data_IF_819069054677
#
_entry.id   IF_819069054677
#
_cell.length_a   1.000
_cell.length_b   1.000
_cell.length_c   1.000
_cell.angle_alpha   90.00
_cell.angle_beta   90.00
_cell.angle_gamma   90.00
#
_symmetry.space_group_name_H-M   'P 1'
#
loop_
_entity.id
_entity.type
_entity.pdbx_description
1 polymer ?
#
# COMPACT_ATOMS: atom_id res chain seq x y z
N UNK A 1 11.20 -9.35 -7.61
CA UNK A 1 10.99 -10.87 -7.40
C UNK A 1 11.83 -11.78 -8.37
N UNK A 2 12.18 -12.97 -7.62
CA UNK A 2 13.60 -14.12 -8.53
C UNK A 2 12.77 -15.58 -8.08
N UNK A 3 11.44 -15.11 -7.24
CA UNK A 3 11.10 -16.88 -7.04
C UNK A 3 10.89 -18.05 -7.86
N UNK A 4 10.21 -17.65 -9.11
CA UNK A 4 9.93 -18.58 -10.06
C UNK A 4 11.72 -19.08 -10.31
N UNK A 5 12.33 -18.38 -10.50
CA UNK A 5 13.86 -18.88 -11.46
C UNK A 5 14.71 -19.58 -10.64
N UNK A 6 14.34 -19.41 -9.22
CA UNK A 6 15.30 -20.40 -8.27
C UNK A 6 14.45 -21.68 -8.17
N UNK A 7 12.77 -21.62 -8.25
CA UNK A 7 12.07 -22.65 -7.91
C UNK A 7 12.88 -23.78 -9.00
N UNK A 8 12.90 -23.37 -10.18
CA UNK A 8 13.16 -23.78 -11.41
C UNK A 8 14.31 -24.03 -11.35
N UNK A 9 15.92 -23.91 -10.56
CA UNK A 9 17.23 -24.18 -10.83
C UNK A 9 17.19 -25.33 -9.82
N UNK A 10 16.47 -25.49 -9.12
CA UNK A 10 16.02 -27.36 -8.46
C UNK A 10 16.19 -27.49 -9.66
N UNK A 11 15.67 -27.88 -10.21
CA UNK A 11 15.96 -28.97 -11.54
C UNK A 11 17.27 -28.88 -12.48
N UNK A 12 18.42 -27.81 -12.39
CA UNK A 12 19.36 -27.72 -12.59
C UNK A 12 20.58 -26.85 -11.89
N UNK A 13 21.20 -28.18 -11.43
CA UNK A 13 22.02 -27.81 -10.03
C UNK A 13 23.25 -27.16 -10.95
N UNK A 14 23.59 -27.54 -12.09
CA UNK A 14 24.84 -26.83 -12.80
C UNK A 14 24.62 -25.03 -13.03
N UNK A 15 23.63 -24.40 -12.84
CA UNK A 15 23.00 -23.45 -13.43
C UNK A 15 23.14 -22.33 -12.57
N UNK A 16 24.34 -20.98 -12.25
CA UNK A 16 24.31 -20.75 -11.43
C UNK A 16 23.39 -19.69 -11.40
N UNK A 17 22.33 -19.07 -10.11
CA UNK A 17 21.66 -17.96 -10.29
C UNK A 17 22.16 -16.63 -9.49
N UNK A 18 21.78 -15.55 -9.38
CA UNK A 18 22.58 -14.25 -8.70
C UNK A 18 21.01 -13.68 -8.46
N UNK A 19 20.79 -13.52 -7.50
CA UNK A 19 19.97 -11.91 -7.41
C UNK A 19 20.13 -10.71 -7.09
N UNK A 20 19.84 -9.85 -7.99
CA UNK A 20 20.76 -8.57 -7.90
C UNK A 20 19.03 -7.31 -7.28
N UNK A 21 19.50 -6.93 -5.71
CA UNK A 21 18.71 -6.05 -5.54
C UNK A 21 17.97 -4.64 -6.10
N UNK A 22 17.05 -4.28 -6.44
CA UNK A 22 16.54 -3.00 -6.87
C UNK A 22 15.50 -2.21 -5.83
N UNK A 23 14.93 -0.73 -6.74
CA UNK A 23 13.86 -0.23 -6.44
C UNK A 23 12.51 -0.71 -6.38
N UNK A 24 11.53 -1.24 -5.75
CA UNK A 24 10.53 -1.35 -5.59
C UNK A 24 9.45 -0.69 -5.85
N UNK A 25 8.50 -0.59 -6.76
CA UNK A 25 7.57 -0.11 -7.19
C UNK A 25 6.65 0.60 -5.86
N UNK A 26 6.51 -0.12 -4.90
CA UNK A 26 5.84 0.64 -3.56
C UNK A 26 6.49 1.48 -3.37
N UNK A 27 8.19 1.63 -2.70
CA UNK A 27 8.53 2.81 -2.24
C UNK A 27 8.59 3.93 -3.71
N UNK A 28 8.38 3.81 -5.24
CA UNK A 28 8.53 4.55 -6.09
C UNK A 28 7.20 5.39 -5.87
N UNK A 29 6.33 4.77 -5.97
CA UNK A 29 4.71 5.08 -5.66
C UNK A 29 4.77 6.26 -4.52
N UNK A 30 5.27 5.56 -3.18
CA UNK A 30 5.61 6.21 -1.98
C UNK A 30 5.89 7.26 -1.95
N UNK A 31 6.91 7.98 -2.99
CA UNK A 31 7.93 8.32 -3.09
C UNK A 31 6.92 10.65 -3.92
N UNK A 32 5.98 9.72 -4.31
CA UNK A 32 5.34 11.03 -5.50
C UNK A 32 4.08 11.59 -4.23
N UNK A 33 3.92 10.83 -3.59
CA UNK A 33 3.15 11.19 -2.72
C UNK A 33 3.31 11.63 -0.77
N UNK A 34 4.71 11.31 -0.68
CA UNK A 34 5.18 11.69 0.22
C UNK A 34 5.80 10.55 0.96
N UNK A 35 5.46 9.98 2.10
CA UNK A 35 5.92 8.71 3.20
C UNK A 35 4.59 8.05 3.82
N UNK A 36 3.63 7.11 2.90
CA UNK A 36 2.87 6.37 3.40
C UNK A 36 2.92 5.20 3.89
N UNK A 37 4.41 5.13 3.73
CA UNK A 37 4.93 3.22 3.99
C UNK A 37 6.17 3.46 5.00
N UNK A 38 5.92 4.96 6.08
CA UNK A 38 7.02 5.76 6.49
C UNK A 38 6.78 4.77 8.07
N UNK A 39 5.51 3.96 8.21
CA UNK A 39 5.48 2.87 9.36
C UNK A 39 5.64 1.13 9.12
N UNK A 40 4.87 0.47 9.91
CA UNK A 40 5.19 -0.73 9.60
C UNK A 40 3.89 -1.12 8.52
N UNK A 41 3.96 -2.07 7.21
CA UNK A 41 3.64 -1.79 6.26
C UNK A 41 3.69 -3.23 5.33
N UNK A 42 2.82 -4.19 5.19
CA UNK A 42 2.82 -5.24 4.62
C UNK A 42 2.80 -5.06 2.56
N UNK A 43 3.75 -6.25 2.32
CA UNK A 43 3.85 -6.63 0.53
C UNK A 43 2.35 -6.98 0.39
N UNK A 44 1.65 -7.20 -0.55
CA UNK A 44 0.75 -8.51 -0.39
C UNK A 44 0.59 -8.40 -2.09
N UNK A 45 0.48 -9.40 -3.04
CA UNK A 45 -0.05 -9.68 -4.38
C UNK A 45 -1.23 -10.24 -4.20
N UNK A 46 -2.28 -9.74 -5.50
CA UNK A 46 -3.49 -9.95 -5.35
C UNK A 46 -3.62 -11.36 -6.51
N UNK A 47 -2.81 -11.84 -7.18
CA UNK A 47 -2.99 -12.57 -7.99
C UNK A 47 -3.13 -14.03 -7.50
N UNK A 48 -4.14 -14.43 -7.49
CA UNK A 48 -4.54 -15.98 -7.29
C UNK A 48 -4.10 -16.75 -7.88
N UNK A 49 -3.33 -16.95 -9.33
CA UNK A 49 -3.07 -17.52 -10.12
C UNK A 49 -2.70 -18.65 -9.94
N UNK A 50 -1.51 -18.48 -8.89
CA UNK A 50 -0.60 -20.17 -8.40
C UNK A 50 -1.36 -19.93 -6.25
N UNK A 51 -2.03 -19.55 -6.26
CA UNK A 51 -2.12 -19.19 -4.79
C UNK A 51 -3.95 -18.77 -4.63
N UNK A 52 -4.36 -19.88 -3.53
CA UNK A 52 -5.83 -19.53 -3.56
C UNK A 52 -6.41 -18.37 -2.99
N UNK A 53 -7.34 -17.70 -3.34
CA UNK A 53 -7.87 -16.68 -2.63
C UNK A 53 -7.91 -16.49 -1.29
N UNK A 54 -8.66 -17.27 -0.66
CA UNK A 54 -9.15 -17.77 0.43
C UNK A 54 -7.12 -17.49 1.43
N UNK A 55 -6.51 -18.04 1.11
CA UNK A 55 -4.93 -17.59 1.65
C UNK A 55 -4.57 -15.75 1.34
N UNK A 56 -5.10 -15.25 -0.06
CA UNK A 56 -4.76 -13.85 0.01
C UNK A 56 -5.48 -13.30 0.66
N UNK A 57 -6.91 -13.58 0.90
CA UNK A 57 -7.41 -13.02 2.02
C UNK A 57 -7.46 -13.08 3.32
N UNK A 58 -6.98 -14.12 4.10
CA UNK A 58 -6.57 -14.71 5.25
C UNK A 58 -5.33 -13.18 5.68
N UNK A 59 -4.18 -13.42 4.46
CA UNK A 59 -3.49 -12.48 4.49
C UNK A 59 -4.00 -10.78 4.89
N UNK A 60 -4.59 -10.33 3.67
CA UNK A 60 -5.23 -8.83 3.70
C UNK A 60 -6.25 -9.18 5.11
N UNK A 61 -6.72 -9.66 5.83
CA UNK A 61 -7.39 -9.40 7.07
C UNK A 61 -7.03 -9.43 7.95
N UNK A 62 -5.66 -10.41 8.40
CA UNK A 62 -4.52 -10.42 9.50
C UNK A 62 -3.88 -8.68 9.13
N UNK A 63 -3.45 -8.56 7.77
CA UNK A 63 -2.46 -7.23 7.62
C UNK A 63 -3.72 -5.95 8.05
N UNK A 64 -4.90 -6.21 7.58
CA UNK A 64 -5.56 -5.02 8.52
C UNK A 64 -6.04 -5.43 9.90
N UNK A 65 -6.61 -6.71 10.31
CA UNK A 65 -6.51 -6.56 11.87
C UNK A 65 -5.16 -5.92 12.75
N UNK A 66 -4.02 -5.88 12.13
CA UNK A 66 -2.88 -5.53 12.85
C UNK A 66 -2.36 -3.88 11.95
N UNK A 67 -4.01 -3.51 11.89
CA UNK A 67 -3.25 -1.94 11.04
C UNK A 67 -2.33 -1.61 10.41
N UNK A 68 -1.54 -2.31 9.44
CA UNK A 68 -0.78 -2.03 8.55
C UNK A 68 -1.19 -1.83 7.88
N UNK A 69 -0.27 -0.73 6.93
CA UNK A 69 -0.18 0.19 5.50
C UNK A 69 0.07 -1.33 4.72
N UNK A 70 -0.50 -1.26 3.66
CA UNK A 70 -0.78 -2.03 2.59
C UNK A 70 -0.31 -1.98 1.08
N UNK A 71 0.77 -2.46 0.84
CA UNK A 71 1.43 -1.91 -0.29
C UNK A 71 0.86 -3.39 -1.38
N UNK A 72 0.03 -3.29 -2.39
CA UNK A 72 -0.50 -4.33 -3.10
C UNK A 72 -0.18 -4.04 -4.95
N UNK A 73 0.38 -5.32 -4.81
CA UNK A 73 0.84 -5.83 -6.06
C UNK A 73 0.28 -7.09 -6.86
N UNK A 74 0.35 -6.84 -8.34
CA UNK A 74 -0.44 -7.20 -9.41
C UNK A 74 -2.17 -7.21 -8.99
N UNK A 75 -2.46 -6.13 -8.80
CA UNK A 75 -3.88 -5.89 -8.54
C UNK A 75 -4.63 -6.30 -9.27
N UNK A 76 -4.79 -6.44 -10.32
CA UNK A 76 -5.85 -6.44 -11.37
C UNK A 76 -5.15 -7.09 -12.31
N UNK A 77 -5.99 -7.96 -13.67
CA UNK A 77 -5.81 -8.33 -15.09
C UNK A 77 -7.03 -8.52 -15.86
N UNK A 78 -5.94 -8.32 -17.34
CA UNK A 78 -7.70 -8.54 -18.33
C UNK A 78 -8.23 -9.80 -17.53
N UNK A 79 -7.90 -10.95 -17.09
CA UNK A 79 -9.10 -11.80 -16.97
C UNK A 79 -9.15 -12.09 -15.03
N UNK A 80 -8.23 -11.20 -14.34
CA UNK A 80 -8.71 -11.16 -13.33
C UNK A 80 -9.36 -9.78 -12.42
N UNK A 81 -10.35 -9.59 -12.69
CA UNK A 81 -10.85 -8.22 -12.74
C UNK A 81 -11.69 -7.83 -11.36
N UNK A 82 -11.83 -9.03 -10.44
CA UNK A 82 -12.85 -8.63 -9.43
C UNK A 82 -11.85 -8.70 -7.86
N UNK A 83 -10.82 -8.89 -7.83
CA UNK A 83 -10.14 -9.39 -7.21
C UNK A 83 -9.64 -7.74 -5.82
N UNK A 84 -9.77 -6.60 -6.94
CA UNK A 84 -9.91 -5.52 -5.96
C UNK A 84 -11.43 -5.04 -5.44
N UNK A 85 -12.28 -5.36 -6.27
CA UNK A 85 -13.45 -5.13 -5.56
C UNK A 85 -13.02 -6.06 -4.30
N UNK A 86 -12.89 -7.20 -4.11
CA UNK A 86 -13.40 -8.05 -3.15
C UNK A 86 -11.99 -7.92 -2.17
N UNK A 87 -11.07 -7.46 -2.27
CA UNK A 87 -10.00 -6.77 -1.25
C UNK A 87 -10.49 -5.24 -0.63
N UNK A 88 -11.24 -4.30 -1.57
CA UNK A 88 -11.89 -3.26 -0.95
C UNK A 88 -12.75 -3.38 -0.02
N UNK A 89 -13.99 -4.57 -0.01
CA UNK A 89 -14.95 -4.89 0.76
C UNK A 89 -14.25 -5.42 1.75
N UNK A 90 -13.21 -6.19 1.91
CA UNK A 90 -12.91 -7.15 3.34
C UNK A 90 -12.14 -5.71 3.98
N UNK A 91 -11.20 -4.92 3.26
CA UNK A 91 -10.67 -3.95 3.83
C UNK A 91 -11.59 -3.01 4.84
N UNK A 92 -12.72 -2.75 4.07
CA UNK A 92 -14.10 -1.81 4.69
C UNK A 92 -14.56 -2.26 5.73
N UNK A 93 -14.28 -3.32 6.08
CA UNK A 93 -14.52 -4.31 7.05
C UNK A 93 -13.85 -3.82 8.87
N UNK A 94 -12.75 -3.33 8.14
CA UNK A 94 -11.76 -3.29 9.22
C UNK A 94 -11.16 -1.36 9.18
N UNK A 95 -11.35 -1.38 8.57
CA UNK A 95 -10.88 0.64 8.08
C UNK A 95 -12.19 1.20 8.24
N UNK A 96 -12.02 2.69 8.35
CA UNK A 96 -12.72 4.00 7.87
C UNK A 96 -12.72 4.36 6.69
N UNK A 97 -13.98 3.73 5.73
CA UNK A 97 -14.39 4.34 4.52
C UNK A 97 -13.42 5.35 3.72
N UNK A 98 -13.14 6.46 4.58
CA UNK A 98 -12.06 7.69 4.28
C UNK A 98 -10.66 7.39 4.13
N UNK A 99 -10.08 6.34 4.74
CA UNK A 99 -8.89 5.98 4.39
C UNK A 99 -8.10 6.25 3.15
N UNK A 100 -6.82 6.95 2.99
CA UNK A 100 -6.49 7.03 1.60
C UNK A 100 -5.99 5.91 0.99
N UNK A 101 -6.40 5.78 -0.15
CA UNK A 101 -5.66 4.47 -0.89
C UNK A 101 -4.70 5.46 -1.85
N UNK A 102 -3.48 5.49 -2.54
CA UNK A 102 -2.75 5.42 -3.30
C UNK A 102 -2.62 4.89 -4.39
N UNK A 103 -2.93 5.03 -5.43
CA UNK A 103 -2.80 4.38 -6.92
C UNK A 103 -1.87 5.16 -7.78
N UNK A 104 -0.72 4.62 -7.90
CA UNK A 104 0.23 4.60 -8.24
C UNK A 104 0.04 3.78 -9.74
N UNK A 105 0.24 4.48 -10.97
CA UNK A 105 0.26 3.52 -12.92
C UNK A 105 1.24 4.43 -13.17
N UNK A 106 2.21 3.10 -13.59
CA UNK A 106 3.62 3.36 -14.92
C UNK A 106 4.38 4.26 -13.99
N UNK A 107 4.26 4.17 -12.36
CA UNK A 107 5.70 5.04 -11.86
C UNK A 107 7.04 4.47 -12.10
N UNK A 108 7.85 4.94 -12.11
CA UNK A 108 9.17 4.33 -12.82
C UNK A 108 10.01 5.27 -12.78
N UNK A 109 11.42 4.83 -11.79
CA UNK A 109 12.76 5.58 -12.23
C UNK A 109 12.44 6.93 -11.01
N UNK A 110 13.17 7.87 -10.98
CA UNK A 110 13.48 8.67 -10.22
C UNK A 110 12.96 10.32 -10.81
N UNK A 111 12.44 10.02 -11.91
CA UNK A 111 11.64 11.08 -12.64
C UNK A 111 10.24 10.70 -13.02
N UNK A 112 9.35 11.26 -13.33
CA UNK A 112 8.02 10.74 -13.94
C UNK A 112 7.87 10.71 -15.20
N UNK A 113 7.75 9.50 -15.88
CA UNK A 113 7.79 8.53 -16.78
C UNK A 113 6.25 9.42 -17.75
N UNK A 114 6.49 9.22 -18.73
CA UNK A 114 5.32 9.12 -20.21
C UNK A 114 3.96 8.31 -19.69
N UNK A 115 2.88 8.77 -19.31
CA UNK A 115 1.77 8.54 -18.61
C UNK A 115 1.92 7.60 -17.25
N UNK A 116 3.08 7.96 -16.48
CA UNK A 116 2.58 7.88 -15.33
C UNK A 116 1.47 8.59 -14.36
N UNK A 117 0.57 8.02 -13.63
CA UNK A 117 -0.33 8.61 -12.93
C UNK A 117 -0.41 8.40 -11.81
N UNK A 118 -0.41 9.25 -10.62
CA UNK A 118 0.04 9.25 -9.36
C UNK A 118 -0.95 10.21 -8.51
N UNK A 119 -2.55 9.44 -7.82
CA UNK A 119 -3.69 9.94 -7.75
C UNK A 119 -3.90 9.35 -5.99
N UNK A 120 -4.85 9.84 -5.39
CA UNK A 120 -5.88 9.41 -3.96
C UNK A 120 -6.83 9.10 -3.75
N UNK A 121 -7.38 8.09 -3.68
CA UNK A 121 -8.70 7.87 -3.38
C UNK A 121 -8.89 8.23 -1.88
N UNK A 122 -10.03 7.81 -1.68
CA UNK A 122 -10.98 7.28 -0.62
C UNK A 122 -10.78 5.82 -0.14
N UNK A 123 -10.67 4.88 0.48
CA UNK A 123 -11.39 3.35 0.20
C UNK A 123 -12.68 2.82 -0.40
N UNK A 124 -13.19 3.96 0.46
CA UNK A 124 -14.30 3.39 -0.18
C UNK A 124 -15.12 3.99 -1.95
N UNK A 125 -14.30 4.95 -2.60
CA UNK A 125 -13.81 5.12 -3.74
C UNK A 125 -13.52 4.57 -4.86
N UNK A 126 -12.04 3.84 -4.13
CA UNK A 126 -10.86 2.72 -4.96
C UNK A 126 -12.67 2.40 -6.17
N UNK A 127 -12.36 2.47 -7.18
CA UNK A 127 -12.94 2.05 -8.61
C UNK A 127 -12.11 0.89 -8.99
N UNK A 128 -12.39 0.01 -9.04
CA UNK A 128 -11.78 -1.50 -9.39
C UNK A 128 -11.68 -1.72 -10.88
N UNK A 129 -12.58 -0.93 -11.66
CA UNK A 129 -12.52 -0.92 -13.22
C UNK A 129 -11.71 0.46 -12.87
N UNK A 130 -10.74 0.78 -12.81
CA UNK A 130 -9.80 1.66 -12.97
C UNK A 130 -8.11 1.36 -12.66
N UNK A 131 -8.37 -0.02 -11.83
CA UNK A 131 -7.24 -0.81 -11.66
C UNK A 131 -6.44 -1.64 -12.67
N UNK A 132 -5.52 -1.84 -13.17
CA UNK A 132 -5.12 -2.62 -14.15
C UNK A 132 -3.29 -3.02 -13.70
N UNK A 133 -2.89 -4.02 -14.59
CA UNK A 133 -1.36 -4.84 -13.90
C UNK A 133 -0.34 -3.79 -14.31
N UNK A 134 -0.65 -2.56 -14.39
CA UNK A 134 0.72 -1.22 -14.09
C UNK A 134 -0.17 -0.34 -13.33
N UNK A 135 -0.76 -0.70 -12.18
CA UNK A 135 -1.12 -0.33 -11.20
C UNK A 135 -0.30 -0.69 -10.15
N UNK A 136 -0.03 -0.06 -9.03
CA UNK A 136 0.39 -0.63 -7.22
C UNK A 136 -0.61 0.47 -6.63
N UNK A 137 -1.10 -0.31 -5.92
CA UNK A 137 -2.26 0.48 -4.71
C UNK A 137 -1.22 0.53 -3.36
N UNK A 138 -1.37 1.32 -2.62
CA UNK A 138 -1.00 1.64 -1.14
C UNK A 138 -2.26 1.96 -0.39
N UNK A 139 -2.28 1.04 0.51
CA UNK A 139 -3.93 1.78 1.59
C UNK A 139 -3.23 1.47 2.61
N UNK A 140 -4.00 3.27 3.36
CA UNK A 140 -3.18 3.55 4.55
C UNK A 140 -3.62 2.64 5.56
N UNK A 141 -3.04 2.71 6.60
CA UNK A 141 -3.57 2.35 8.21
C UNK A 141 -4.78 3.60 8.72
N UNK A 142 -5.23 2.88 9.86
CA UNK A 142 -6.15 3.92 11.28
C UNK A 142 -5.46 5.70 10.90
N UNK A 143 -4.02 5.48 11.10
CA UNK A 143 -3.54 6.27 11.42
C UNK A 143 -3.02 7.31 10.31
N UNK A 144 -2.99 6.95 8.72
CA UNK A 144 -2.47 6.98 7.89
C UNK A 144 -3.70 8.68 7.24
N UNK A 145 -2.85 9.65 7.54
CA UNK A 145 -3.35 11.06 7.03
C UNK A 145 -3.47 11.39 5.64
N UNK A 146 -3.87 12.22 4.97
CA UNK A 146 -3.78 12.72 3.91
C UNK A 146 -4.17 14.28 3.81
N UNK A 147 -3.90 15.15 3.47
CA UNK A 147 -3.71 16.78 2.95
C UNK A 147 -3.43 17.00 1.66
N UNK A 148 -3.62 18.08 1.43
CA UNK A 148 -3.15 18.44 -0.35
C UNK A 148 -2.58 20.28 -0.08
N UNK A 149 -1.56 19.96 -0.22
CA UNK A 149 -0.67 21.65 -0.74
C UNK A 149 -0.11 21.85 -1.90
N UNK A 150 -0.43 23.09 -2.44
CA UNK A 150 -0.21 23.47 -3.74
C UNK A 150 -0.76 22.75 -4.53
N UNK A 151 -2.18 22.06 -4.20
CA UNK A 151 -2.68 21.00 -5.57
C UNK A 151 -1.90 19.63 -5.58
N UNK A 152 -0.88 19.00 -4.79
CA UNK A 152 -0.18 18.02 -4.77
C UNK A 152 -0.73 17.12 -3.32
N UNK A 153 -1.10 16.58 -3.80
CA UNK A 153 -1.49 15.16 -2.55
C UNK A 153 -0.30 14.76 -1.58
N UNK A 154 -0.46 15.02 -0.41
CA UNK A 154 0.80 14.35 0.54
C UNK A 154 0.03 13.52 1.65
N UNK A 155 0.45 12.52 1.28
CA UNK A 155 -0.12 11.07 2.49
C UNK A 155 1.09 10.49 3.65
N UNK A 156 0.93 10.24 4.49
CA UNK A 156 1.91 9.91 5.34
C UNK A 156 0.94 9.03 6.55
N UNK A 157 2.30 7.91 7.26
CA UNK A 157 1.93 7.92 8.86
C UNK A 157 2.45 8.24 9.65
N UNK A 158 1.93 8.74 10.52
CA UNK A 158 2.50 9.43 11.49
C UNK A 158 3.24 8.54 12.35
N UNK A 159 4.33 8.94 12.60
CA UNK A 159 5.73 8.03 13.72
C UNK A 159 5.41 8.05 15.03
N UNK A 160 3.96 8.92 15.88
CA UNK A 160 3.42 8.24 16.48
C UNK A 160 1.94 8.61 16.75
N UNK A 161 1.61 6.94 17.74
CA UNK A 161 0.23 6.59 18.05
C UNK A 161 -0.39 7.81 18.67
N UNK A 162 -1.67 7.98 18.56
CA UNK A 162 -2.35 9.10 19.66
C UNK A 162 -2.72 8.00 20.75
N UNK A 163 -1.86 8.63 22.41
CA UNK A 163 -1.76 8.11 23.40
C UNK A 163 -3.41 7.81 23.71
N UNK A 164 -3.67 6.82 23.86
CA UNK A 164 -5.20 6.48 24.44
C UNK A 164 -5.51 7.24 25.53
N UNK A 165 -6.09 8.09 25.37
CA UNK A 165 -6.24 8.94 26.83
C UNK A 165 -5.36 9.51 27.92
N UNK A 166 -4.63 10.57 27.24
CA UNK A 166 -4.49 11.58 28.01
C UNK A 166 -5.45 12.55 27.66
N UNK A 167 -5.99 12.99 28.47
CA UNK A 167 -7.09 13.73 28.77
C UNK A 167 -5.88 15.23 29.03
N UNK A 168 -5.62 16.24 28.31
CA UNK A 168 -5.11 17.09 28.53
C UNK A 168 -5.08 18.22 29.36
N UNK A 169 -4.64 17.79 30.44
CA UNK A 169 -4.34 18.67 31.50
C UNK A 169 -3.68 19.70 31.15
N UNK A 170 -5.03 20.74 31.20
CA UNK A 170 -4.50 22.34 30.80
C UNK A 170 -3.51 22.74 31.90
N UNK A 171 -1.96 22.32 31.48
CA UNK A 171 -1.23 23.54 32.39
C UNK A 171 -1.26 24.83 32.08
N UNK A 172 -2.29 25.30 34.04
CA UNK A 172 -2.22 26.26 34.02
C UNK A 172 -0.99 27.17 34.18
N UNK A 173 -0.56 28.34 33.55
CA UNK A 173 -0.04 29.37 33.67
C UNK A 173 -0.01 29.39 35.08
N UNK A 174 1.23 29.51 35.97
CA UNK A 174 2.07 30.73 37.00
C UNK A 174 3.30 30.44 36.99
N UNK A 175 4.02 31.75 36.71
CA UNK A 175 4.29 32.23 37.39
C UNK A 175 5.00 33.59 36.78
N UNK A 176 4.29 34.63 37.29
CA UNK A 176 5.15 35.94 37.73
C UNK A 176 6.13 35.91 38.61
N UNK A 177 7.34 36.28 38.07
CA UNK A 177 7.89 37.21 38.77
C UNK A 177 9.30 37.72 37.86
#
# INVERSE_FOLDING_TARGET
MATAVLEEAEQWPGVRVRVIPAMTAAQAVASRVGAPLGHDYAVISLSDRLKPWDVIAARLTAAAAADLVLAIYNPASVTRTWQVGAMRELLLAHRDPGIPVVIGRNVSGPVSGPNEDVRVVKLADLNPAEIDMRCLLIVGSSQTRWYSVDSQDRVFTPRRYPEAGRATATKSSRHSD
#
